data_IF_795128810379
#
_entry.id   IF_795128810379
#
_cell.length_a   1.000
_cell.length_b   1.000
_cell.length_c   1.000
_cell.angle_alpha   90.00
_cell.angle_beta   90.00
_cell.angle_gamma   90.00
#
_symmetry.space_group_name_H-M   'P 1'
#
loop_
_entity.id
_entity.type
_entity.pdbx_description
1 polymer ?
#
# COMPACT_ATOMS: atom_id res chain seq x y z
N UNK A 1 -2.74 12.53 12.54
CA UNK A 1 -4.22 12.87 11.61
C UNK A 1 -5.50 11.70 12.40
N UNK A 2 -6.64 12.46 12.29
CA UNK A 2 -8.06 11.75 12.94
C UNK A 2 -7.98 10.45 12.02
N UNK A 3 -7.36 10.20 10.93
CA UNK A 3 -7.98 8.89 10.40
C UNK A 3 -6.66 7.82 10.53
N UNK A 4 -5.82 7.99 10.84
CA UNK A 4 -4.33 7.47 11.77
C UNK A 4 -5.15 6.49 12.57
N UNK A 5 -5.65 7.41 13.51
CA UNK A 5 -6.24 6.80 14.82
C UNK A 5 -7.51 5.57 14.47
N UNK A 6 -8.60 5.74 13.76
CA UNK A 6 -9.08 5.49 12.87
C UNK A 6 -8.69 4.07 12.19
N UNK A 7 -7.31 3.86 11.98
CA UNK A 7 -6.83 2.62 11.46
C UNK A 7 -6.51 1.62 12.37
N UNK A 8 -5.77 2.60 13.08
CA UNK A 8 -4.94 1.86 14.50
C UNK A 8 -5.96 0.81 15.06
N UNK A 9 -6.96 1.34 15.35
CA UNK A 9 -8.16 1.06 16.59
C UNK A 9 -8.95 -0.25 15.70
N UNK A 10 -8.44 -0.76 14.28
CA UNK A 10 -8.74 -2.09 13.58
C UNK A 10 -7.93 -3.06 14.08
N UNK A 11 -8.97 -4.40 15.26
CA UNK A 11 -8.59 -5.34 15.95
C UNK A 11 -7.92 -5.98 14.61
N UNK A 12 -6.34 -6.52 15.07
CA UNK A 12 -5.65 -7.57 14.03
C UNK A 12 -5.17 -8.88 15.16
N UNK A 13 -5.70 -8.66 16.42
CA UNK A 13 -5.30 -9.66 17.35
C UNK A 13 -5.18 -11.25 17.15
N UNK A 14 -6.32 -11.71 16.39
CA UNK A 14 -6.60 -12.91 15.64
C UNK A 14 -5.57 -13.51 14.87
N UNK A 15 -4.24 -12.47 14.38
CA UNK A 15 -3.38 -13.11 13.33
C UNK A 15 -2.00 -13.48 14.35
N UNK A 16 -1.42 -15.06 13.65
CA UNK A 16 -0.43 -15.23 14.75
C UNK A 16 0.69 -15.24 13.76
N UNK A 17 0.58 -15.03 12.47
CA UNK A 17 2.01 -14.58 11.95
C UNK A 17 2.54 -13.58 11.21
N UNK A 18 2.54 -12.64 11.61
CA UNK A 18 2.78 -11.36 11.56
C UNK A 18 4.68 -11.14 10.39
N UNK A 19 4.59 -10.72 9.37
CA UNK A 19 5.70 -10.53 8.53
C UNK A 19 6.18 -9.04 8.28
N UNK A 20 7.54 -9.33 8.82
CA UNK A 20 8.41 -7.95 8.51
C UNK A 20 8.26 -7.54 7.22
N UNK A 21 7.84 -6.22 7.12
CA UNK A 21 7.89 -4.96 6.31
C UNK A 21 9.31 -5.30 5.55
N UNK A 22 9.66 -5.66 4.07
CA UNK A 22 10.96 -5.45 3.45
C UNK A 22 11.78 -3.99 3.44
N UNK A 23 12.45 -3.38 3.16
CA UNK A 23 13.37 -2.14 3.87
C UNK A 23 12.50 -1.13 2.61
N UNK A 24 12.23 -1.49 1.59
CA UNK A 24 11.42 -0.39 0.32
C UNK A 24 10.32 -0.11 1.03
N UNK A 25 9.77 -1.19 1.51
CA UNK A 25 8.24 -0.74 2.37
C UNK A 25 8.02 0.05 3.73
N UNK A 26 9.09 0.92 3.70
CA UNK A 26 9.34 2.12 4.63
C UNK A 26 8.36 3.55 4.38
N UNK A 27 7.66 3.37 2.93
CA UNK A 27 6.55 4.25 2.69
C UNK A 27 5.42 3.92 3.17
N UNK A 28 5.03 2.45 3.66
CA UNK A 28 3.71 2.56 4.21
C UNK A 28 3.65 3.00 5.99
N UNK A 29 2.66 3.86 5.92
CA UNK A 29 2.16 3.87 7.31
C UNK A 29 2.24 2.74 8.62
N UNK A 30 2.71 3.15 9.45
CA UNK A 30 2.49 1.83 11.06
C UNK A 30 1.26 1.50 10.76
N UNK A 31 0.39 1.56 9.87
CA UNK A 31 -0.83 1.01 10.08
C UNK A 31 -0.85 0.13 8.73
N UNK A 32 -0.04 -0.70 8.58
CA UNK A 32 0.64 -1.43 7.18
C UNK A 32 0.45 -2.67 7.70
N UNK A 33 -0.52 -3.59 7.36
CA UNK A 33 -0.92 -5.08 7.88
C UNK A 33 0.20 -6.09 6.40
N UNK A 34 0.93 -7.11 6.91
CA UNK A 34 1.07 -7.60 6.52
C UNK A 34 1.40 -8.91 7.11
N UNK A 35 1.08 -10.16 6.99
CA UNK A 35 0.61 -11.59 7.19
C UNK A 35 0.67 -12.43 6.65
N UNK A 36 0.81 -13.35 7.38
CA UNK A 36 0.91 -14.55 6.44
C UNK A 36 -0.28 -15.36 7.31
N UNK A 37 -1.34 -16.12 6.08
CA UNK A 37 -2.55 -16.61 6.73
C UNK A 37 -2.55 -18.06 6.96
N UNK A 38 -2.34 -18.33 7.76
CA UNK A 38 -2.39 -19.89 8.14
C UNK A 38 -3.37 -20.65 8.89
N UNK A 39 -4.46 -19.81 8.72
CA UNK A 39 -5.92 -21.26 8.83
C UNK A 39 -6.59 -20.36 8.06
N UNK A 40 -8.03 -21.19 8.12
CA UNK A 40 -9.44 -20.45 7.26
C UNK A 40 -10.12 -19.50 8.33
N UNK A 41 -9.84 -19.50 9.55
CA UNK A 41 -10.24 -18.28 10.38
C UNK A 41 -9.42 -16.77 10.30
N UNK A 42 -8.07 -17.03 9.99
CA UNK A 42 -7.70 -15.99 9.74
C UNK A 42 -7.95 -15.26 8.15
N UNK A 43 -7.88 -16.44 7.57
CA UNK A 43 -8.59 -15.37 6.21
C UNK A 43 -10.23 -14.77 6.25
N UNK A 44 -11.15 -15.61 7.00
CA UNK A 44 -12.61 -14.81 6.91
C UNK A 44 -12.03 -12.69 8.11
N UNK A 45 -11.38 -13.50 9.26
CA UNK A 45 -10.62 -12.24 9.41
C UNK A 45 -9.83 -11.12 8.70
N UNK A 46 -9.05 -11.39 8.04
CA UNK A 46 -8.40 -10.70 7.08
C UNK A 46 -9.76 -10.14 5.64
N UNK A 47 -10.48 -10.57 5.58
CA UNK A 47 -11.41 -10.31 4.85
C UNK A 47 -12.35 -9.28 5.34
N UNK A 48 -12.47 -9.20 6.79
CA UNK A 48 -12.98 -8.36 7.90
C UNK A 48 -12.43 -7.05 8.24
N UNK A 49 -11.39 -7.73 8.24
CA UNK A 49 -9.93 -6.39 8.07
C UNK A 49 -10.15 -5.52 6.99
N UNK A 50 -9.81 -5.92 5.79
CA UNK A 50 -10.22 -5.18 4.30
C UNK A 50 -11.14 -4.65 4.66
N UNK A 51 -12.52 -4.96 4.65
CA UNK A 51 -13.51 -4.49 4.52
C UNK A 51 -13.60 -3.21 5.62
N UNK A 52 -13.18 -3.47 7.33
CA UNK A 52 -12.62 -1.87 7.48
C UNK A 52 -12.49 -1.01 7.12
N UNK A 53 -10.81 -1.23 6.56
CA UNK A 53 -9.94 -0.98 5.87
C UNK A 53 -10.44 0.31 4.86
N UNK A 54 -11.23 -0.60 3.81
CA UNK A 54 -12.11 0.12 2.86
C UNK A 54 -13.30 1.30 3.12
N UNK A 55 -13.62 0.90 4.47
CA UNK A 55 -14.76 1.52 4.79
C UNK A 55 -14.73 2.93 5.44
N UNK A 56 -13.05 2.85 6.13
CA UNK A 56 -12.81 3.81 7.07
C UNK A 56 -12.28 4.93 5.06
N UNK A 57 -11.72 4.25 4.19
CA UNK A 57 -11.30 4.81 3.14
C UNK A 57 -12.31 6.09 2.44
N UNK A 58 -13.41 4.95 2.23
CA UNK A 58 -14.72 5.72 1.95
C UNK A 58 -14.91 7.21 2.34
N UNK A 59 -15.29 6.85 3.76
CA UNK A 59 -15.62 7.51 4.95
C UNK A 59 -14.96 8.86 4.95
N UNK A 60 -13.21 8.47 4.46
CA UNK A 60 -12.47 9.53 3.98
C UNK A 60 -12.75 10.52 3.03
N UNK A 61 -12.95 9.30 1.79
CA UNK A 61 -13.38 10.36 0.80
C UNK A 61 -13.99 11.02 0.22
N UNK A 62 -15.13 10.88 1.04
CA UNK A 62 -16.34 11.45 1.22
C UNK A 62 -16.56 12.83 1.44
N UNK A 63 -15.25 13.19 2.45
CA UNK A 63 -15.18 13.81 3.54
C UNK A 63 -13.95 15.20 2.91
N UNK A 64 -13.31 14.23 1.95
CA UNK A 64 -12.19 15.15 1.51
C UNK A 64 -12.55 16.11 0.86
N UNK A 65 -11.60 17.12 0.75
CA UNK A 65 -11.79 18.86 0.48
C UNK A 65 -11.12 18.97 -0.82
N UNK A 66 -11.14 19.82 -1.49
CA UNK A 66 -9.80 19.92 -2.28
C UNK A 66 -8.64 20.52 -1.75
N UNK A 67 -7.50 20.34 -1.77
CA UNK A 67 -6.17 21.10 -1.00
C UNK A 67 -6.05 22.60 -2.33
N UNK A 68 -5.68 23.46 -1.38
CA UNK A 68 -5.48 24.36 -2.15
C UNK A 68 -4.28 25.70 -1.47
N UNK A 69 -3.13 24.55 -0.65
CA UNK A 69 -2.20 25.01 0.24
C UNK A 69 -1.33 24.38 -0.76
N UNK A 70 -0.35 25.31 -1.11
CA UNK A 70 0.89 24.64 -2.55
C UNK A 70 1.46 23.68 -2.08
N UNK A 71 1.97 23.99 -0.61
CA UNK A 71 3.06 23.86 0.10
C UNK A 71 2.73 22.06 0.44
N UNK A 72 1.70 21.65 0.66
CA UNK A 72 1.16 20.53 0.84
C UNK A 72 0.70 19.79 -0.20
N UNK A 73 -0.18 21.01 -1.31
CA UNK A 73 0.10 19.90 -2.49
C UNK A 73 1.19 19.46 -3.47
N UNK A 74 2.79 20.33 -2.99
CA UNK A 74 3.88 19.69 -3.24
C UNK A 74 4.66 18.78 -2.92
N UNK A 75 4.21 18.54 -1.01
CA UNK A 75 4.63 17.79 0.09
C UNK A 75 4.05 16.02 -0.76
N UNK A 76 2.70 16.44 -0.97
CA UNK A 76 2.07 14.98 -1.52
C UNK A 76 2.14 14.68 -2.93
N UNK A 77 2.73 15.29 -3.83
CA UNK A 77 3.45 14.86 -4.79
C UNK A 77 4.76 14.57 -4.77
N UNK A 78 5.56 14.99 -3.92
CA UNK A 78 6.86 14.33 -3.48
C UNK A 78 6.50 12.87 -2.65
N UNK A 79 5.81 12.80 -2.11
CA UNK A 79 5.70 11.26 -1.45
C UNK A 79 4.52 10.24 -2.32
N UNK A 80 4.22 10.66 -3.64
CA UNK A 80 3.50 10.26 -4.56
C UNK A 80 4.78 9.62 -5.37
N UNK A 81 5.26 10.65 -5.70
CA UNK A 81 6.97 10.04 -6.48
C UNK A 81 7.79 9.40 -5.85
N UNK A 82 7.84 9.33 -4.22
CA UNK A 82 9.16 8.35 -3.08
C UNK A 82 7.57 7.48 -3.31
N UNK A 83 6.75 7.27 -3.20
CA UNK A 83 5.70 5.79 -3.50
C UNK A 83 6.69 5.37 -5.02
N UNK A 84 6.42 5.51 -5.81
CA UNK A 84 6.60 5.12 -6.96
C UNK A 84 8.03 4.32 -7.07
N UNK A 85 8.82 5.17 -6.79
CA UNK A 85 10.93 5.30 -6.84
C UNK A 85 10.63 3.73 -5.90
N UNK A 86 10.14 3.85 -4.62
CA UNK A 86 10.10 2.68 -3.69
C UNK A 86 9.74 1.58 -4.23
N UNK A 87 8.25 1.48 -5.33
CA UNK A 87 8.07 0.16 -5.35
C UNK A 87 8.86 -0.33 -6.65
N UNK A 88 9.70 0.80 -7.63
CA UNK A 88 10.46 0.05 -8.91
C UNK A 88 11.01 -0.55 -7.94
N UNK A 89 11.89 -0.36 -6.52
CA UNK A 89 12.99 -1.31 -6.20
C UNK A 89 12.60 -2.57 -5.75
N UNK A 90 10.89 -2.95 -6.16
CA UNK A 90 10.30 -4.31 -5.38
C UNK A 90 10.52 -5.45 -6.43
N UNK A 91 11.56 -6.01 -6.59
CA UNK A 91 12.06 -7.09 -7.51
C UNK A 91 10.86 -7.95 -7.86
N UNK A 92 10.02 -8.42 -7.30
CA UNK A 92 8.80 -9.73 -7.33
C UNK A 92 7.89 -9.34 -8.23
N UNK A 93 8.03 -7.84 -8.64
CA UNK A 93 7.30 -7.42 -9.91
C UNK A 93 7.91 -7.82 -10.84
N UNK A 94 9.21 -7.57 -11.10
CA UNK A 94 9.90 -7.46 -12.27
C UNK A 94 10.00 -9.27 -12.42
N UNK A 95 10.54 -10.16 -11.32
CA UNK A 95 10.90 -11.51 -11.71
C UNK A 95 9.70 -12.04 -12.33
N UNK A 96 8.24 -12.19 -11.84
CA UNK A 96 7.39 -12.24 -12.43
C UNK A 96 6.91 -12.07 -13.77
N UNK A 97 7.13 -10.55 -14.24
CA UNK A 97 6.54 -10.31 -15.68
C UNK A 97 8.11 -10.82 -16.53
N UNK A 98 8.90 -11.09 -16.36
CA UNK A 98 10.18 -11.84 -16.67
C UNK A 98 10.35 -13.26 -17.42
N UNK A 99 9.05 -13.49 -16.77
CA UNK A 99 8.96 -14.84 -17.02
C UNK A 99 8.06 -15.29 -18.28
N UNK A 100 7.30 -13.79 -18.60
CA UNK A 100 6.51 -14.22 -20.09
C UNK A 100 7.02 -12.82 -20.74
N UNK A 101 7.69 -11.92 -20.56
CA UNK A 101 8.52 -10.78 -21.35
C UNK A 101 9.73 -10.47 -21.18
N UNK A 102 10.29 -9.92 -22.47
CA UNK A 102 11.51 -10.04 -22.24
C UNK A 102 12.10 -9.22 -21.32
N UNK A 103 13.15 -8.46 -20.92
CA UNK A 103 13.55 -7.18 -19.92
C UNK A 103 13.72 -5.72 -20.30
N UNK A 104 13.65 -5.64 -21.40
CA UNK A 104 13.44 -3.84 -22.14
C UNK A 104 12.12 -3.91 -21.84
N UNK A 105 11.31 -4.63 -22.43
CA UNK A 105 9.56 -4.40 -22.24
C UNK A 105 9.22 -4.33 -21.02
N UNK A 106 9.73 -5.50 -19.53
CA UNK A 106 9.57 -5.36 -18.55
C UNK A 106 9.79 -4.28 -17.64
N UNK A 107 10.92 -3.15 -18.01
CA UNK A 107 11.56 -2.30 -17.38
C UNK A 107 10.88 -0.73 -17.92
N UNK A 108 10.38 -0.98 -19.29
CA UNK A 108 9.38 -0.25 -20.14
C UNK A 108 8.15 -0.24 -19.03
N UNK A 109 7.15 -0.90 -19.17
CA UNK A 109 6.32 -1.59 -18.47
C UNK A 109 5.97 -0.95 -16.78
N UNK A 110 7.12 -1.29 -16.28
CA UNK A 110 6.99 -1.08 -14.74
C UNK A 110 6.95 0.48 -14.69
N UNK A 111 7.90 0.75 -15.90
CA UNK A 111 8.58 2.28 -15.37
C UNK A 111 7.14 3.26 -16.01
N UNK A 112 6.57 3.06 -17.09
CA UNK A 112 5.78 4.03 -17.84
C UNK A 112 3.88 3.70 -17.83
N UNK A 113 4.07 2.21 -17.35
CA UNK A 113 2.69 2.16 -16.93
C UNK A 113 2.49 1.91 -15.36
N UNK A 114 3.26 1.15 -14.43
CA UNK A 114 2.82 0.82 -13.05
C UNK A 114 3.25 1.76 -12.50
N UNK A 115 4.41 2.90 -11.97
CA UNK A 115 4.59 3.72 -12.01
C UNK A 115 5.09 5.08 -12.20
N UNK A 116 4.61 5.80 -13.27
CA UNK A 116 4.56 6.65 -13.66
C UNK A 116 4.31 7.90 -12.80
N UNK A 117 5.80 8.97 -13.03
CA UNK A 117 5.81 10.33 -12.29
C UNK A 117 6.99 11.24 -13.01
#
# INVERSE_FOLDING_TARGET
MKYEKSLSEVDKSSFTSLREIPKWGRIFSNNVFFASLKSKSEKKDFCRVVDQYLSILIKLSKKAKLEVNEEIIQERIDFQKNYCIQQMKNEKTSMVLLKYFDEKWVNNYIKTVLFDF
#
